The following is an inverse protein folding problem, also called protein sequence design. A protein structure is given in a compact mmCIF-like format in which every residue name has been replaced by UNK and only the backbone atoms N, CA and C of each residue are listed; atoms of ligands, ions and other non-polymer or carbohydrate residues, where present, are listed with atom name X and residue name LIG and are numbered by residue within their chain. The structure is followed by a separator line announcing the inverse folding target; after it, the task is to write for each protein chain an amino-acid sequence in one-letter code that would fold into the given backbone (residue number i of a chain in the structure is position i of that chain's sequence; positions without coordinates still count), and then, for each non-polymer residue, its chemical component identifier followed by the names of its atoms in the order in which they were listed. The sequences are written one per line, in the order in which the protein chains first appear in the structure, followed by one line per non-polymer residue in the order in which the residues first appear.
data_IF_552631556319
#
_entry.id   IF_552631556319
#
_cell.length_a   1.000
_cell.length_b   1.000
_cell.length_c   1.000
_cell.angle_alpha   90.00
_cell.angle_beta   90.00
_cell.angle_gamma   90.00
#
_symmetry.space_group_name_H-M   'P 1'
#
loop_
_entity.id
_entity.type
_entity.pdbx_description
1 polymer ?
#
# COMPACT_ATOMS: atom_id res chain seq x y z
N UNK A 1 1.61 89.52 21.94
CA UNK A 1 2.31 89.95 23.57
C UNK A 1 1.55 88.95 24.03
N UNK A 2 1.84 88.24 24.84
CA UNK A 2 1.77 87.04 26.36
C UNK A 2 0.85 86.27 26.21
N UNK A 3 1.24 84.87 25.71
CA UNK A 3 1.09 83.16 26.78
C UNK A 3 -0.41 83.39 27.13
N UNK A 4 -0.75 82.00 27.28
CA UNK A 4 -1.51 81.17 28.42
C UNK A 4 -1.79 80.42 27.35
N UNK A 5 -1.52 78.52 27.36
CA UNK A 5 -0.82 77.84 28.20
C UNK A 5 -2.14 76.89 28.76
N UNK A 6 -2.53 75.80 28.06
CA UNK A 6 -3.24 74.83 28.42
C UNK A 6 -3.14 73.07 28.29
N UNK A 7 -2.49 72.62 28.71
CA UNK A 7 -2.54 71.45 29.09
C UNK A 7 -3.69 70.31 29.01
N UNK A 8 -3.89 69.47 27.78
CA UNK A 8 -4.93 68.33 28.07
C UNK A 8 -4.19 67.02 27.81
N UNK A 9 -3.95 66.42 29.01
CA UNK A 9 -3.65 65.11 29.13
C UNK A 9 -4.30 63.85 28.12
N UNK A 10 -3.22 63.02 27.27
CA UNK A 10 -3.67 61.98 26.63
C UNK A 10 -3.43 60.93 27.70
N UNK A 11 -4.33 60.17 28.11
CA UNK A 11 -4.36 58.61 28.44
C UNK A 11 -3.95 57.84 27.89
N UNK A 12 -2.66 57.66 27.80
CA UNK A 12 -2.05 55.81 27.12
C UNK A 12 -2.24 54.97 28.06
N UNK A 13 -3.39 54.31 27.24
CA UNK A 13 -3.52 52.94 27.72
C UNK A 13 -2.51 51.72 26.81
N UNK A 14 -1.58 51.52 27.62
CA UNK A 14 -0.66 50.68 27.38
C UNK A 14 -1.43 49.30 27.74
N UNK A 15 -1.51 48.59 26.30
CA UNK A 15 -1.81 47.08 26.43
C UNK A 15 -0.85 46.35 26.03
N UNK A 16 -0.38 45.75 27.06
CA UNK A 16 1.25 44.64 26.85
C UNK A 16 0.49 43.52 26.57
N UNK A 17 0.45 43.07 25.10
CA UNK A 17 0.17 42.05 24.61
C UNK A 17 1.36 41.47 24.39
N UNK A 18 0.93 40.35 25.27
CA UNK A 18 1.48 38.91 25.63
C UNK A 18 1.48 38.20 24.81
N UNK A 19 2.91 38.03 24.52
CA UNK A 19 3.34 37.17 23.12
C UNK A 19 2.99 35.39 23.73
N UNK A 20 1.82 35.15 23.18
CA UNK A 20 1.01 33.63 22.98
C UNK A 20 2.05 33.18 21.49
N UNK A 21 3.14 32.27 22.48
CA UNK A 21 3.94 31.57 21.17
C UNK A 21 2.87 30.87 20.88
N UNK A 22 2.55 30.78 20.09
CA UNK A 22 1.87 29.99 18.64
C UNK A 22 2.64 28.64 18.72
N UNK A 23 2.52 27.40 19.58
CA UNK A 23 2.82 26.27 19.51
C UNK A 23 2.29 25.69 18.10
N UNK A 24 2.65 25.66 16.97
CA UNK A 24 2.78 25.44 15.52
C UNK A 24 3.57 23.94 15.67
N UNK A 25 3.11 23.17 16.40
CA UNK A 25 3.50 21.75 16.33
C UNK A 25 2.65 20.74 15.64
N UNK A 26 3.04 21.22 14.16
CA UNK A 26 2.77 20.18 12.98
C UNK A 26 3.44 18.73 13.27
N UNK A 27 2.71 17.67 13.88
CA UNK A 27 3.42 16.33 14.16
C UNK A 27 4.18 15.88 12.65
N UNK A 28 5.33 16.09 12.85
CA UNK A 28 6.12 15.49 12.14
C UNK A 28 5.95 13.74 11.99
N UNK A 29 5.55 13.80 10.63
CA UNK A 29 4.79 12.41 10.36
C UNK A 29 5.91 11.27 10.45
N UNK A 30 6.95 10.65 11.51
CA UNK A 30 8.01 10.37 11.54
C UNK A 30 8.27 9.32 10.50
N UNK A 31 9.04 9.93 9.06
CA UNK A 31 8.95 9.10 8.06
C UNK A 31 9.68 7.56 8.40
N UNK A 32 8.74 6.48 8.01
CA UNK A 32 9.21 5.31 7.80
C UNK A 32 11.02 5.46 7.52
N UNK A 33 11.45 4.65 8.89
CA UNK A 33 13.25 4.66 8.42
C UNK A 33 12.96 3.51 7.32
N UNK A 34 14.03 4.11 6.34
CA UNK A 34 14.42 3.25 5.35
C UNK A 34 16.16 2.61 5.59
N UNK A 35 16.10 1.44 5.83
CA UNK A 35 17.10 0.80 5.37
C UNK A 35 17.66 0.22 4.31
N UNK A 36 19.14 0.25 3.69
CA UNK A 36 19.33 0.06 2.62
C UNK A 36 19.86 -1.65 2.47
N UNK A 37 19.15 -2.26 1.88
CA UNK A 37 19.14 -3.42 1.84
C UNK A 37 19.47 -4.28 0.86
N UNK A 38 21.07 -4.92 0.24
CA UNK A 38 20.92 -5.25 -1.36
C UNK A 38 19.81 -6.07 -1.82
N UNK A 39 19.03 -6.26 -2.95
CA UNK A 39 18.09 -6.60 -3.41
C UNK A 39 18.34 -8.33 -3.40
N UNK A 40 17.59 -8.92 -2.86
CA UNK A 40 17.61 -10.43 -3.17
C UNK A 40 17.45 -10.26 -4.82
N UNK A 41 18.49 -11.28 -5.19
CA UNK A 41 18.45 -11.52 -7.13
C UNK A 41 17.79 -12.13 -7.66
N UNK A 42 16.34 -12.34 -7.08
CA UNK A 42 15.57 -13.44 -8.18
C UNK A 42 15.25 -13.12 -9.31
N UNK A 43 16.19 -13.80 -10.08
CA UNK A 43 15.57 -13.95 -11.43
C UNK A 43 14.73 -14.90 -11.89
N UNK A 44 13.78 -14.24 -11.95
CA UNK A 44 12.73 -14.73 -12.35
C UNK A 44 12.15 -14.49 -13.86
N UNK A 45 12.52 -15.09 -14.59
CA UNK A 45 12.00 -15.20 -15.89
C UNK A 45 11.34 -13.77 -16.82
N UNK A 46 12.24 -12.64 -16.07
CA UNK A 46 11.72 -11.03 -16.79
C UNK A 46 13.07 -10.37 -16.37
N UNK A 47 13.64 -9.87 -17.76
CA UNK A 47 14.85 -9.31 -17.94
C UNK A 47 15.09 -8.45 -16.68
N UNK A 48 16.19 -8.17 -16.23
CA UNK A 48 16.71 -7.66 -15.37
C UNK A 48 16.65 -6.21 -15.70
N UNK A 49 15.41 -4.52 -15.52
CA UNK A 49 15.38 -3.67 -15.09
C UNK A 49 16.19 -3.58 -14.89
N UNK A 50 17.79 -2.72 -15.26
CA UNK A 50 18.56 -2.68 -14.23
C UNK A 50 18.27 -1.13 -13.17
N UNK A 51 18.00 -1.69 -11.99
CA UNK A 51 17.53 -0.35 -11.06
C UNK A 51 18.46 -0.30 -9.83
N UNK A 52 19.05 0.71 -9.12
CA UNK A 52 19.82 0.91 -8.29
C UNK A 52 19.24 -0.07 -6.62
N UNK A 53 19.89 -0.45 -5.94
CA UNK A 53 18.81 -0.94 -4.83
C UNK A 53 18.54 -0.51 -3.92
N UNK A 54 17.73 -0.65 -2.89
CA UNK A 54 16.37 0.15 -2.57
C UNK A 54 16.74 0.42 -0.87
N UNK A 55 15.56 1.21 -0.56
CA UNK A 55 15.14 1.86 0.48
C UNK A 55 14.09 0.21 0.48
N UNK A 56 14.26 -0.13 2.23
CA UNK A 56 13.14 -1.44 2.79
C UNK A 56 12.56 -0.63 4.26
N UNK A 57 11.67 -0.81 3.75
CA UNK A 57 10.93 -0.07 5.21
C UNK A 57 11.09 -1.41 5.97
N UNK A 58 11.90 -0.66 7.54
CA UNK A 58 11.55 -1.32 8.62
C UNK A 58 10.47 -1.76 9.24
N UNK A 59 9.45 -2.99 9.28
CA UNK A 59 8.12 -2.54 9.31
C UNK A 59 8.38 -3.76 10.85
N UNK A 60 8.97 -2.73 12.37
CA UNK A 60 9.07 -3.83 13.39
C UNK A 60 7.65 -3.32 14.05
N UNK A 61 7.26 -2.17 14.14
CA UNK A 61 6.03 -1.80 14.49
C UNK A 61 4.99 -1.22 13.08
N UNK A 62 3.84 -0.76 13.14
CA UNK A 62 2.76 0.22 13.09
C UNK A 62 2.24 1.24 13.46
N UNK A 63 2.32 2.50 13.81
CA UNK A 63 1.42 3.24 14.49
C UNK A 63 0.59 3.95 13.34
N UNK A 64 -0.57 4.05 13.79
CA UNK A 64 -1.87 4.74 12.90
C UNK A 64 -2.45 5.69 13.84
N UNK A 65 -2.79 7.24 13.32
CA UNK A 65 -2.83 8.63 13.94
C UNK A 65 -4.27 8.56 13.77
N UNK A 66 -4.94 8.54 14.73
CA UNK A 66 -5.81 8.84 14.75
C UNK A 66 -6.93 9.75 14.11
N UNK A 67 -7.63 10.43 13.22
CA UNK A 67 -8.30 11.64 12.58
C UNK A 67 -9.47 11.89 13.11
N UNK A 68 -10.05 11.14 14.38
CA UNK A 68 -10.91 11.76 15.38
C UNK A 68 -11.26 11.20 16.40
N UNK A 69 -12.18 10.89 17.26
CA UNK A 69 -12.48 10.33 18.55
C UNK A 69 -13.18 9.02 17.80
N UNK A 70 -12.58 7.74 18.42
CA UNK A 70 -12.94 6.39 18.32
C UNK A 70 -13.07 6.10 19.31
N UNK A 71 -14.28 4.68 19.92
CA UNK A 71 -14.43 3.35 21.06
C UNK A 71 -12.81 2.71 20.79
N UNK A 72 -12.70 1.79 21.56
CA UNK A 72 -11.89 0.73 21.56
C UNK A 72 -12.87 0.08 20.56
N UNK A 73 -13.90 -0.07 20.93
CA UNK A 73 -14.45 -1.25 19.63
C UNK A 73 -14.54 -0.77 18.44
N UNK A 74 -14.62 0.45 18.17
CA UNK A 74 -14.90 1.31 17.03
C UNK A 74 -13.36 0.82 16.16
N UNK A 75 -12.49 1.02 16.96
CA UNK A 75 -11.31 1.41 16.32
C UNK A 75 -10.61 -0.43 16.47
N UNK A 76 -11.22 -1.33 17.10
CA UNK A 76 -10.89 -2.73 16.84
C UNK A 76 -11.77 -3.12 15.04
N UNK A 77 -12.89 -3.21 15.20
CA UNK A 77 -14.10 -3.05 13.92
C UNK A 77 -13.24 -2.39 13.10
N UNK A 78 -12.35 -1.23 13.10
CA UNK A 78 -11.90 -0.54 11.70
C UNK A 78 -10.82 -1.26 11.19
N UNK A 79 -10.01 -1.71 12.15
CA UNK A 79 -8.81 -2.80 11.90
C UNK A 79 -9.00 -4.15 11.11
N UNK A 80 -10.39 -4.67 11.41
CA UNK A 80 -10.84 -5.80 11.55
C UNK A 80 -10.16 -6.59 12.33
N UNK A 81 -10.03 -6.23 13.91
CA UNK A 81 -8.94 -6.90 15.04
C UNK A 81 -10.54 -6.98 16.16
N UNK A 82 -10.43 -7.81 16.99
CA UNK A 82 -11.08 -8.24 18.17
C UNK A 82 -10.51 -6.57 18.90
N UNK A 83 -11.79 -6.87 20.28
CA UNK A 83 -11.09 -5.84 20.99
C UNK A 83 -9.66 -6.12 22.23
N UNK A 84 -10.16 -7.38 22.28
CA UNK A 84 -8.58 -8.14 23.09
C UNK A 84 -7.49 -7.95 22.03
N UNK A 85 -7.55 -7.69 20.92
CA UNK A 85 -6.30 -8.26 20.28
C UNK A 85 -5.74 -6.86 20.30
N UNK A 86 -7.09 -5.91 20.19
CA UNK A 86 -6.55 -4.26 20.08
C UNK A 86 -5.77 -4.07 21.29
N UNK A 87 -6.28 -3.93 22.72
CA UNK A 87 -5.77 -4.12 23.72
C UNK A 87 -4.36 -4.86 24.00
N UNK A 88 -4.21 -5.88 23.69
CA UNK A 88 -3.20 -6.86 23.71
C UNK A 88 -1.58 -6.08 22.87
N UNK A 89 -2.18 -5.38 21.85
CA UNK A 89 -1.51 -4.20 21.35
C UNK A 89 -1.17 -2.78 22.04
N UNK A 90 -1.95 -2.28 22.43
CA UNK A 90 -2.00 -0.95 22.86
C UNK A 90 -2.68 -1.01 24.62
N UNK A 91 -2.14 -1.83 25.22
CA UNK A 91 -2.76 -1.89 26.54
C UNK A 91 -3.09 -0.41 27.40
N UNK A 92 -2.46 0.39 26.37
CA UNK A 92 -3.03 1.77 27.44
C UNK A 92 -4.24 2.51 26.85
N UNK A 93 -4.88 1.92 25.87
CA UNK A 93 -5.98 2.40 25.61
C UNK A 93 -7.15 1.39 26.15
N UNK A 94 -7.69 2.47 27.16
CA UNK A 94 -9.07 2.57 27.77
C UNK A 94 -10.20 2.47 27.00
N UNK A 95 -10.92 3.04 27.03
CA UNK A 95 -11.99 3.64 26.78
C UNK A 95 -11.95 3.97 24.79
N UNK A 96 -11.21 4.48 24.58
CA UNK A 96 -10.93 4.70 23.04
C UNK A 96 -9.47 5.74 22.70
N UNK A 97 -9.83 6.22 21.66
CA UNK A 97 -8.77 7.16 21.15
C UNK A 97 -9.19 8.46 20.97
N UNK A 98 -8.65 9.87 20.97
CA UNK A 98 -8.69 11.05 20.74
C UNK A 98 -7.89 11.33 19.38
N UNK A 99 -8.66 12.44 18.81
CA UNK A 99 -8.29 12.51 17.16
C UNK A 99 -6.22 13.34 17.72
N UNK A 100 -5.77 12.93 17.16
CA UNK A 100 -3.81 13.28 16.85
C UNK A 100 -3.07 11.90 17.40
N UNK A 101 -3.81 11.21 18.64
CA UNK A 101 -3.58 10.04 19.52
C UNK A 101 -2.72 9.19 18.51
N UNK A 102 -1.55 8.60 18.63
CA UNK A 102 -0.93 7.47 18.24
C UNK A 102 -1.26 6.35 18.52
N UNK A 103 -1.69 5.14 17.86
CA UNK A 103 -1.92 3.98 18.25
C UNK A 103 -0.67 2.82 17.49
N UNK A 104 -0.28 1.89 18.18
CA UNK A 104 -0.51 0.69 17.71
C UNK A 104 -1.09 0.04 17.35
N UNK A 105 -0.58 -0.48 16.25
CA UNK A 105 -2.03 -1.47 15.34
C UNK A 105 -1.23 -3.05 14.57
N UNK A 106 0.25 -2.83 14.78
CA UNK A 106 0.75 -4.15 14.41
C UNK A 106 2.33 -3.89 15.18
N UNK A 107 2.83 -5.11 15.53
CA UNK A 107 4.02 -5.38 15.84
C UNK A 107 4.60 -6.65 15.08
N UNK A 108 6.12 -6.48 14.69
CA UNK A 108 6.88 -8.18 14.84
C UNK A 108 6.84 -8.63 16.13
N UNK A 109 6.59 -9.95 15.49
CA UNK A 109 6.73 -10.92 16.24
C UNK A 109 8.12 -11.68 15.38
N UNK A 110 9.34 -12.11 15.99
CA UNK A 110 10.21 -12.66 15.26
C UNK A 110 9.88 -14.19 15.35
N UNK A 111 9.78 -14.82 15.87
CA UNK A 111 9.44 -16.24 16.35
C UNK A 111 8.15 -16.80 15.69
N UNK A 112 6.99 -15.89 15.33
CA UNK A 112 6.12 -16.06 14.65
C UNK A 112 6.36 -15.35 13.31
N UNK A 113 6.61 -15.67 12.49
CA UNK A 113 6.86 -15.03 11.09
C UNK A 113 6.07 -15.16 9.88
N UNK A 114 5.35 -13.88 9.45
CA UNK A 114 4.41 -13.46 8.54
C UNK A 114 4.56 -14.58 7.25
N UNK A 115 3.20 -15.67 7.09
CA UNK A 115 3.74 -16.37 5.98
C UNK A 115 1.83 -16.04 4.89
N UNK A 116 2.08 -16.23 3.85
CA UNK A 116 1.24 -16.34 2.47
C UNK A 116 0.89 -17.70 2.64
N UNK A 117 -0.44 -18.68 2.60
CA UNK A 117 -0.48 -20.07 2.16
C UNK A 117 -1.48 -20.07 1.46
N UNK A 118 -1.57 -20.92 0.85
CA UNK A 118 -2.39 -21.74 -0.53
C UNK A 118 -2.23 -20.11 -1.51
N UNK A 119 -3.28 -20.26 -2.51
CA UNK A 119 -3.44 -19.50 -3.53
C UNK A 119 -3.99 -18.41 -3.24
N UNK A 120 -3.72 -17.17 -4.49
CA UNK A 120 -4.58 -15.59 -4.25
C UNK A 120 -6.10 -15.52 -4.38
N UNK A 121 -6.24 -17.26 -4.91
CA UNK A 121 -8.02 -17.17 -4.99
C UNK A 121 -8.43 -17.72 -3.45
N UNK A 122 -7.64 -18.79 -2.88
CA UNK A 122 -8.18 -20.13 -2.34
C UNK A 122 -6.64 -19.77 -0.54
N UNK A 123 -6.40 -18.53 -0.41
CA UNK A 123 -5.47 -18.60 0.54
C UNK A 123 -5.75 -18.30 1.73
N UNK A 124 -4.92 -17.85 2.81
CA UNK A 124 -4.77 -17.66 4.17
C UNK A 124 -3.68 -16.87 4.34
N UNK A 125 -3.40 -16.10 5.65
CA UNK A 125 -2.34 -15.41 6.33
C UNK A 125 -1.68 -15.74 7.43
N UNK A 126 -0.45 -15.84 7.69
CA UNK A 126 -0.32 -16.23 9.01
C UNK A 126 0.20 -15.13 9.38
N UNK A 127 0.24 -14.51 10.81
CA UNK A 127 0.95 -12.96 11.58
C UNK A 127 0.90 -11.69 10.18
N UNK A 128 -0.07 -11.69 9.61
CA UNK A 128 -0.30 -10.42 8.81
C UNK A 128 0.02 -9.45 9.22
N UNK A 129 0.68 -8.33 8.35
CA UNK A 129 0.75 -6.80 8.87
C UNK A 129 -0.06 -5.98 8.13
N UNK A 130 -0.38 -5.04 9.08
CA UNK A 130 -1.22 -3.69 8.87
C UNK A 130 -0.08 -2.90 7.93
N UNK A 131 -0.63 -2.00 7.10
CA UNK A 131 0.07 -1.42 6.09
C UNK A 131 0.45 -0.25 6.49
N UNK A 132 1.61 0.87 6.95
CA UNK A 132 1.79 1.76 7.52
C UNK A 132 1.29 3.13 6.69
N UNK A 133 1.08 4.58 7.37
CA UNK A 133 0.70 5.61 6.77
C UNK A 133 1.98 6.34 6.03
N UNK A 134 1.95 7.26 5.59
CA UNK A 134 3.48 7.50 4.69
C UNK A 134 2.96 8.54 3.61
N UNK A 135 3.65 9.70 2.81
CA UNK A 135 3.60 10.66 2.21
C UNK A 135 2.98 10.84 0.80
N UNK A 136 3.49 9.33 0.32
CA UNK A 136 3.63 8.72 -0.87
C UNK A 136 2.31 8.32 -0.99
N UNK A 137 1.19 8.16 -0.28
CA UNK A 137 0.15 6.93 -0.31
C UNK A 137 -1.31 7.52 0.60
N UNK A 138 -2.00 7.56 0.28
CA UNK A 138 -3.55 7.41 1.12
C UNK A 138 -3.93 5.84 1.46
N UNK A 139 -4.61 5.72 2.90
CA UNK A 139 -5.26 4.70 3.52
C UNK A 139 -6.45 4.72 3.48
N UNK A 140 -7.69 3.87 2.77
CA UNK A 140 -8.85 3.68 3.57
C UNK A 140 -9.24 4.12 4.98
N UNK A 141 -9.91 5.00 5.12
CA UNK A 141 -10.35 4.99 6.54
C UNK A 141 -10.74 3.79 7.09
N UNK A 142 -11.53 3.16 6.43
CA UNK A 142 -12.34 1.48 7.36
C UNK A 142 -11.03 0.60 6.65
N UNK A 143 -10.29 -0.26 7.47
CA UNK A 143 -9.03 -0.87 7.26
C UNK A 143 -9.29 -2.68 7.76
N UNK A 144 -10.45 -3.40 7.48
CA UNK A 144 -10.20 -4.68 7.79
C UNK A 144 -10.19 -5.20 6.78
N UNK A 145 -9.46 -5.10 5.45
CA UNK A 145 -8.89 -5.39 4.75
C UNK A 145 -8.09 -4.95 4.21
N UNK A 146 -6.60 -4.31 4.99
CA UNK A 146 -5.70 -3.67 4.40
C UNK A 146 -4.17 -4.45 5.21
N UNK A 147 -4.95 -5.69 5.28
CA UNK A 147 -3.35 -6.60 5.91
C UNK A 147 -2.94 -7.61 4.82
N UNK A 148 -1.42 -7.16 4.62
CA UNK A 148 -0.98 -8.64 3.66
C UNK A 148 0.15 -9.22 4.73
N UNK A 149 1.04 -9.97 3.72
CA UNK A 149 2.19 -10.43 4.38
C UNK A 149 3.67 -9.32 4.79
N UNK A 150 4.36 -9.66 5.68
CA UNK A 150 5.01 -8.19 5.83
C UNK A 150 5.93 -8.02 4.26
N UNK A 151 6.48 -9.14 3.91
CA UNK A 151 7.20 -9.07 2.75
C UNK A 151 6.69 -8.49 1.80
N UNK A 152 5.06 -8.22 1.85
CA UNK A 152 4.16 -7.56 0.62
C UNK A 152 4.53 -6.46 1.17
N UNK A 153 4.03 -5.68 2.52
CA UNK A 153 3.94 -4.61 2.78
C UNK A 153 5.20 -3.61 2.71
N UNK A 154 6.22 -4.61 2.95
CA UNK A 154 7.97 -3.27 3.02
C UNK A 154 7.92 -3.06 1.22
N UNK A 155 7.77 -4.69 0.59
CA UNK A 155 8.08 -4.64 -0.97
C UNK A 155 7.11 -2.83 -1.45
N UNK A 156 5.83 -3.13 -1.12
CA UNK A 156 4.86 -2.36 -1.90
C UNK A 156 4.91 -0.50 -1.28
N UNK A 157 5.66 -0.60 0.43
CA UNK A 157 5.85 0.38 1.25
C UNK A 157 7.19 1.27 0.86
N UNK A 158 8.16 0.34 0.29
CA UNK A 158 9.60 0.62 0.06
C UNK A 158 9.66 1.33 -1.73
N UNK A 159 8.58 0.91 -2.28
CA UNK A 159 8.33 1.08 -3.90
C UNK A 159 7.44 2.58 -3.87
N UNK A 160 6.80 2.92 -2.69
CA UNK A 160 6.06 3.98 -2.80
C UNK A 160 6.94 5.35 -2.22
N UNK A 161 7.61 4.40 -1.48
CA UNK A 161 8.45 5.75 -0.80
C UNK A 161 9.48 6.45 -1.89
N UNK A 162 10.13 5.46 -2.28
CA UNK A 162 11.17 5.89 -3.43
C UNK A 162 10.47 6.18 -4.77
N UNK A 163 9.06 6.24 -4.79
CA UNK A 163 8.02 6.62 -5.92
C UNK A 163 8.10 8.30 -5.67
N UNK A 164 7.56 9.11 -4.71
CA UNK A 164 7.38 10.06 -3.85
C UNK A 164 8.09 10.93 -4.20
N UNK A 165 9.78 10.35 -3.61
CA UNK A 165 11.02 11.10 -4.08
C UNK A 165 11.29 11.20 -5.41
N UNK A 166 11.18 10.49 -6.36
CA UNK A 166 10.38 10.89 -8.10
C UNK A 166 9.67 11.84 -8.77
N UNK A 167 8.58 11.68 -7.62
CA UNK A 167 8.11 12.53 -7.90
C UNK A 167 6.71 12.95 -6.83
N UNK A 168 7.62 14.16 -6.47
CA UNK A 168 7.28 14.75 -5.26
C UNK A 168 5.76 15.43 -5.28
N UNK A 169 5.86 16.35 -6.74
CA UNK A 169 4.12 16.86 -7.17
C UNK A 169 3.30 15.90 -7.17
N UNK A 170 3.73 14.48 -7.66
CA UNK A 170 2.16 13.54 -7.86
C UNK A 170 1.44 13.87 -6.94
N UNK A 171 -0.37 14.05 -7.01
CA UNK A 171 -0.80 13.19 -6.43
C UNK A 171 -0.93 12.24 -5.68
N UNK A 172 -1.21 11.65 -4.18
CA UNK A 172 -0.71 10.67 -3.45
C UNK A 172 -1.43 9.65 -4.20
N UNK A 173 -1.22 8.43 -4.08
CA UNK A 173 -1.44 6.83 -4.79
C UNK A 173 -2.79 6.50 -3.62
N UNK A 174 -3.93 6.06 -4.53
CA UNK A 174 -4.52 5.85 -3.38
C UNK A 174 -4.20 4.32 -3.30
N UNK A 175 -4.34 3.69 -2.00
CA UNK A 175 -4.34 2.49 -1.70
C UNK A 175 -5.69 1.70 -1.58
N UNK A 176 -6.11 0.79 -1.93
CA UNK A 176 -7.37 -0.03 -2.24
C UNK A 176 -7.67 -1.40 -1.07
N UNK A 177 -8.21 -2.09 -1.45
CA UNK A 177 -7.96 -3.15 -0.59
C UNK A 177 -7.10 -4.26 -1.01
N UNK A 178 -6.71 -4.96 0.26
CA UNK A 178 -5.61 -6.26 0.31
C UNK A 178 -6.55 -7.41 0.80
N UNK A 179 -5.65 -8.19 1.48
CA UNK A 179 -6.64 -9.08 2.07
C UNK A 179 -6.96 -9.15 3.81
N UNK A 180 -8.22 -9.67 4.13
CA UNK A 180 -8.47 -9.80 5.91
C UNK A 180 -6.95 -10.11 6.82
N UNK A 181 -6.83 -9.64 7.70
CA UNK A 181 -5.89 -9.85 8.82
C UNK A 181 -5.82 -11.79 9.08
N UNK A 182 -6.59 -12.47 8.65
CA UNK A 182 -6.44 -14.29 8.17
C UNK A 182 -6.43 -14.44 7.01
N UNK A 183 -6.39 -13.58 5.89
CA UNK A 183 -6.54 -13.92 4.62
C UNK A 183 -8.24 -14.07 4.29
N UNK A 184 -8.05 -15.26 3.16
CA UNK A 184 -9.17 -15.80 3.09
C UNK A 184 -10.45 -14.98 2.18
N UNK A 185 -11.80 -15.26 1.88
CA UNK A 185 -12.53 -15.01 0.59
C UNK A 185 -12.67 -13.49 1.35
N UNK A 186 -12.77 -12.82 0.19
CA UNK A 186 -13.19 -11.35 -0.10
C UNK A 186 -14.19 -11.21 -0.38
N UNK A 187 -15.37 -10.42 -0.71
CA UNK A 187 -16.12 -10.39 -1.56
C UNK A 187 -16.47 -8.80 -2.03
N UNK A 188 -16.66 -8.54 -3.26
CA UNK A 188 -16.54 -9.67 -4.88
C UNK A 188 -15.52 -9.91 -5.11
N UNK A 189 -14.45 -9.65 -4.34
CA UNK A 189 -13.28 -10.01 -5.24
C UNK A 189 -12.83 -11.72 -5.39
N UNK A 190 -12.18 -11.48 -6.69
CA UNK A 190 -12.05 -13.02 -7.15
C UNK A 190 -10.46 -13.54 -6.29
N UNK A 191 -9.60 -12.54 -6.08
CA UNK A 191 -8.29 -12.85 -5.40
C UNK A 191 -8.25 -12.47 -4.32
N UNK A 192 -7.23 -11.97 -3.06
CA UNK A 192 -6.97 -10.98 -2.41
C UNK A 192 -7.05 -12.07 -0.83
N UNK A 193 -6.78 -12.92 -1.35
CA UNK A 193 -6.93 -14.64 0.00
C UNK A 193 -5.70 -14.94 0.88
N UNK A 194 -4.53 -14.51 -0.25
CA UNK A 194 -3.50 -15.04 0.55
C UNK A 194 -2.24 -13.61 1.03
N UNK A 195 -2.34 -12.41 1.17
CA UNK A 195 -1.90 -11.04 2.01
C UNK A 195 -0.71 -10.96 0.76
N UNK A 196 -0.97 -11.40 -0.70
CA UNK A 196 0.34 -11.11 -1.67
C UNK A 196 -0.75 -10.06 -2.76
N UNK A 197 -1.95 -9.93 -3.11
CA UNK A 197 -2.67 -9.27 -3.99
C UNK A 197 -2.86 -7.59 -3.17
N UNK A 198 -2.64 -6.45 -3.87
CA UNK A 198 -2.87 -5.08 -3.47
C UNK A 198 -3.99 -4.30 -4.33
N UNK A 199 -4.96 -3.76 -4.64
CA UNK A 199 -5.80 -2.65 -5.43
C UNK A 199 -4.46 -1.52 -4.83
N UNK A 200 -4.32 -0.85 -6.53
CA UNK A 200 -3.72 0.50 -6.18
C UNK A 200 -4.09 0.98 -7.16
N UNK A 201 -4.63 2.39 -6.95
CA UNK A 201 -5.06 3.48 -7.61
C UNK A 201 -4.19 3.78 -8.59
N UNK A 202 -4.91 4.59 -9.95
CA UNK A 202 -3.82 5.08 -10.90
C UNK A 202 -3.61 6.58 -10.25
N UNK A 203 -2.27 7.11 -10.52
CA UNK A 203 -1.98 8.83 -10.06
C UNK A 203 -2.69 9.21 -11.11
N UNK A 204 -3.40 10.01 -10.84
CA UNK A 204 -4.44 10.80 -11.92
C UNK A 204 -3.83 12.61 -11.61
N UNK A 205 -3.97 13.37 -12.44
CA UNK A 205 -3.51 14.51 -12.86
C UNK A 205 -4.39 15.67 -11.27
N UNK A 206 -5.89 15.20 -11.04
CA UNK A 206 -6.12 16.06 -10.22
C UNK A 206 -6.63 14.99 -9.12
N UNK A 207 -6.51 15.38 -7.79
CA UNK A 207 -7.13 14.52 -6.65
C UNK A 207 -8.16 14.16 -6.69
N UNK A 208 -8.74 13.01 -6.44
CA UNK A 208 -9.93 12.39 -6.42
C UNK A 208 -11.05 13.22 -5.39
N UNK A 209 -11.79 13.40 -5.18
CA UNK A 209 -12.61 14.24 -4.45
C UNK A 209 -12.82 13.45 -2.79
N UNK A 210 -12.65 12.20 -3.09
CA UNK A 210 -12.66 11.39 -1.65
C UNK A 210 -11.79 9.86 -1.93
N UNK A 211 -11.83 8.99 -1.30
CA UNK A 211 -11.34 8.05 -1.07
C UNK A 211 -11.83 7.19 -2.05
N UNK A 212 -11.55 6.92 -3.56
CA UNK A 212 -12.48 6.01 -4.27
C UNK A 212 -11.77 6.35 -5.65
N UNK A 213 -11.33 4.60 -6.36
CA UNK A 213 -10.65 5.01 -7.31
C UNK A 213 -11.80 5.62 -9.17
N UNK A 214 -10.84 6.43 -9.67
CA UNK A 214 -11.39 6.94 -10.77
C UNK A 214 -11.20 6.16 -12.16
N UNK A 215 -11.89 6.10 -13.18
CA UNK A 215 -11.71 5.74 -14.22
C UNK A 215 -10.18 6.37 -14.83
N UNK A 216 -9.41 5.88 -15.03
CA UNK A 216 -8.29 6.79 -15.84
C UNK A 216 -8.98 6.72 -17.28
N UNK A 217 -8.54 7.97 -18.17
CA UNK A 217 -8.85 8.58 -19.27
C UNK A 217 -7.44 9.18 -20.02
N UNK A 218 -7.44 9.40 -21.36
CA UNK A 218 -5.90 10.13 -21.49
C UNK A 218 -5.77 11.71 -21.22
N UNK A 219 -7.03 12.19 -20.78
CA UNK A 219 -6.73 13.43 -20.27
C UNK A 219 -6.99 13.59 -18.17
N UNK A 220 -7.35 11.89 -17.89
CA UNK A 220 -7.58 12.47 -16.62
C UNK A 220 -5.88 11.68 -15.41
N UNK A 221 -5.35 10.78 -16.71
CA UNK A 221 -4.26 10.08 -16.29
C UNK A 221 -2.95 10.88 -16.39
N UNK A 222 -2.36 10.79 -15.10
CA UNK A 222 -0.90 11.04 -14.96
C UNK A 222 0.42 10.02 -15.27
N UNK A 223 0.08 9.79 -16.87
CA UNK A 223 0.68 8.29 -17.45
C UNK A 223 1.98 8.56 -17.10
N UNK A 224 2.98 9.48 -17.03
CA UNK A 224 4.34 9.86 -16.51
C UNK A 224 4.60 9.15 -15.10
N UNK A 225 3.83 9.97 -14.17
CA UNK A 225 3.60 9.37 -12.62
C UNK A 225 3.22 7.98 -12.12
N UNK A 226 2.48 7.37 -13.33
CA UNK A 226 1.84 6.23 -13.46
C UNK A 226 2.65 4.83 -13.63
N UNK A 227 3.61 5.81 -14.85
CA UNK A 227 4.60 4.72 -15.45
C UNK A 227 5.64 4.34 -14.37
N UNK A 228 6.14 5.45 -13.95
CA UNK A 228 7.04 5.57 -12.54
C UNK A 228 6.94 4.92 -11.34
N UNK A 229 5.60 4.40 -11.18
CA UNK A 229 4.66 3.85 -9.91
C UNK A 229 4.95 2.27 -10.63
N UNK A 230 4.52 1.62 -11.63
CA UNK A 230 4.99 0.58 -12.05
C UNK A 230 6.87 0.65 -12.55
N UNK A 231 7.41 1.52 -12.93
CA UNK A 231 8.87 1.22 -12.50
C UNK A 231 8.91 0.77 -11.38
N UNK A 232 9.09 1.69 -9.88
CA UNK A 232 9.38 1.31 -8.97
C UNK A 232 8.94 -0.18 -8.20
N UNK A 233 7.58 -0.38 -8.55
CA UNK A 233 6.64 -1.80 -8.41
C UNK A 233 8.09 -2.70 -8.91
N UNK A 234 7.60 -2.98 -9.79
CA UNK A 234 9.01 -3.81 -10.40
C UNK A 234 9.84 -3.67 -10.41
N UNK A 235 10.78 -2.74 -10.06
CA UNK A 235 12.10 -2.73 -9.74
C UNK A 235 11.83 -3.40 -8.08
N UNK A 236 11.00 -3.42 -7.38
CA UNK A 236 11.15 -4.17 -6.31
C UNK A 236 11.04 -5.97 -5.92
N UNK A 237 11.43 -6.22 -7.18
CA UNK A 237 11.83 -7.91 -7.59
C UNK A 237 10.40 -8.30 -6.95
N UNK A 238 9.58 -8.37 -6.26
CA UNK A 238 8.72 -9.05 -5.40
C UNK A 238 7.12 -9.02 -6.47
N UNK A 239 7.21 -8.37 -7.56
CA UNK A 239 5.68 -8.35 -8.34
C UNK A 239 5.70 -9.69 -8.92
N UNK A 240 5.18 -10.09 -8.97
CA UNK A 240 4.49 -11.39 -9.93
C UNK A 240 3.86 -10.65 -11.27
N UNK A 241 3.21 -9.81 -10.85
CA UNK A 241 2.16 -9.33 -12.12
C UNK A 241 1.14 -8.22 -11.80
N UNK A 242 0.92 -7.53 -12.65
CA UNK A 242 -0.12 -6.55 -12.34
C UNK A 242 -0.75 -6.42 -13.51
N UNK A 243 -2.31 -6.17 -12.71
CA UNK A 243 -3.87 -6.33 -13.71
C UNK A 243 -3.99 -4.91 -14.15
N UNK A 244 -4.72 -4.48 -15.04
CA UNK A 244 -4.89 -3.00 -15.81
C UNK A 244 -5.51 -3.26 -17.01
N UNK A 245 -6.39 -2.21 -17.13
CA UNK A 245 -7.15 -2.36 -18.45
C UNK A 245 -5.99 -2.12 -19.89
N UNK A 246 -6.74 -2.51 -20.70
CA UNK A 246 -6.07 -2.48 -21.88
C UNK A 246 -5.41 -0.97 -22.32
N UNK A 247 -6.64 -0.10 -22.40
CA UNK A 247 -6.62 1.31 -22.42
C UNK A 247 -5.12 1.81 -21.55
N UNK A 248 -5.10 1.48 -20.20
CA UNK A 248 -4.29 2.02 -19.44
C UNK A 248 -2.69 1.78 -19.94
N UNK A 249 -2.58 0.32 -20.41
CA UNK A 249 -1.44 0.15 -20.83
C UNK A 249 -1.24 0.87 -22.20
N UNK A 250 -2.01 1.20 -22.91
CA UNK A 250 -1.71 2.06 -24.25
C UNK A 250 -1.19 3.11 -23.66
N UNK A 251 -1.40 3.77 -22.74
CA UNK A 251 -1.30 5.01 -22.39
C UNK A 251 -0.34 4.85 -21.68
N UNK A 252 0.63 4.11 -21.29
CA UNK A 252 1.70 4.16 -20.54
C UNK A 252 2.65 3.61 -21.59
N UNK A 253 2.58 2.86 -22.73
CA UNK A 253 3.53 2.86 -23.47
C UNK A 253 4.47 3.54 -23.89
N UNK A 254 3.97 5.00 -24.58
CA UNK A 254 5.34 5.83 -24.48
C UNK A 254 6.23 6.10 -23.90
N UNK A 255 5.86 5.93 -22.17
CA UNK A 255 6.91 6.12 -21.09
C UNK A 255 7.47 5.11 -21.32
N UNK A 256 7.14 4.08 -21.43
CA UNK A 256 8.50 3.00 -21.64
C UNK A 256 9.02 2.52 -22.47
N UNK A 257 8.53 3.52 -23.86
CA UNK A 257 9.59 3.27 -24.71
C UNK A 257 10.98 3.81 -24.88
N UNK A 258 11.07 4.85 -24.46
CA UNK A 258 12.00 5.78 -24.02
C UNK A 258 13.06 4.64 -22.90
N UNK A 259 12.78 3.68 -22.29
CA UNK A 259 13.35 3.45 -21.12
C UNK A 259 13.53 2.30 -21.17
N UNK A 260 12.78 1.30 -21.63
CA UNK A 260 13.00 -0.16 -22.12
C UNK A 260 13.02 -0.55 -23.56
N UNK A 261 14.10 -1.82 -23.71
CA UNK A 261 14.80 -2.06 -24.99
C UNK A 261 13.17 -2.39 -25.50
N UNK A 262 12.79 -2.20 -26.91
CA UNK A 262 11.93 -2.17 -28.07
C UNK A 262 11.58 -3.93 -27.76
N UNK A 263 12.30 -4.74 -27.72
CA UNK A 263 12.11 -6.21 -27.66
C UNK A 263 12.08 -6.87 -26.26
N UNK A 264 11.68 -6.05 -25.41
CA UNK A 264 11.30 -6.61 -23.58
C UNK A 264 10.23 -6.35 -23.69
N UNK A 265 9.44 -5.09 -24.29
CA UNK A 265 7.98 -4.49 -24.30
C UNK A 265 7.00 -5.62 -24.15
N UNK A 266 7.13 -7.04 -25.57
CA UNK A 266 6.01 -7.69 -25.17
C UNK A 266 6.03 -8.90 -23.92
N UNK A 267 7.16 -8.53 -23.31
CA UNK A 267 7.19 -9.45 -21.97
C UNK A 267 6.58 -8.50 -20.83
N UNK A 268 6.86 -7.18 -20.87
CA UNK A 268 6.13 -6.03 -20.23
C UNK A 268 4.75 -5.68 -20.26
N UNK A 269 4.55 -5.45 -21.54
CA UNK A 269 2.87 -4.82 -21.75
C UNK A 269 2.11 -6.32 -22.47
N UNK A 270 1.12 -7.09 -22.35
CA UNK A 270 0.61 -7.89 -22.46
C UNK A 270 -0.32 -7.46 -23.68
N UNK A 271 -0.63 -6.13 -23.97
CA UNK A 271 -1.06 -5.72 -25.34
C UNK A 271 -0.54 -5.82 -26.94
N UNK A 272 1.31 -5.88 -26.21
CA UNK A 272 1.97 -6.40 -27.50
C UNK A 272 2.23 -7.21 -27.60
N UNK A 273 1.85 -8.71 -26.97
CA UNK A 273 2.42 -10.24 -26.23
C UNK A 273 1.50 -10.61 -27.71
N UNK A 274 2.54 -11.31 -28.06
CA UNK A 274 1.75 -11.94 -30.29
C UNK A 274 1.26 -13.19 -29.62
N UNK A 275 0.47 -13.61 -28.55
CA UNK A 275 -0.24 -14.68 -28.42
C UNK A 275 -0.95 -14.50 -27.20
N UNK A 276 -2.11 -15.19 -26.85
CA UNK A 276 -3.09 -15.68 -25.64
C UNK A 276 -1.57 -16.41 -24.62
N UNK A 277 -0.69 -17.08 -24.99
CA UNK A 277 0.64 -17.69 -23.75
C UNK A 277 1.51 -16.61 -23.71
N UNK A 278 1.62 -15.19 -24.07
CA UNK A 278 2.55 -14.54 -24.09
C UNK A 278 2.08 -13.38 -23.05
N UNK A 279 0.34 -13.21 -23.13
CA UNK A 279 -0.05 -12.04 -22.63
C UNK A 279 -0.38 -13.17 -21.38
N UNK A 280 -0.29 -13.87 -20.86
CA UNK A 280 -0.70 -14.78 -19.71
C UNK A 280 0.84 -14.42 -18.88
N UNK A 281 2.22 -14.32 -19.36
CA UNK A 281 3.35 -14.66 -19.00
C UNK A 281 3.63 -12.91 -18.97
N UNK A 282 2.92 -12.02 -19.59
CA UNK A 282 3.72 -10.75 -19.15
C UNK A 282 3.00 -9.80 -17.99
N UNK A 283 3.72 -9.02 -17.53
CA UNK A 283 3.89 -8.39 -16.34
C UNK A 283 2.60 -7.79 -15.99
N UNK A 284 2.43 -7.03 -17.11
CA UNK A 284 1.64 -5.86 -16.77
C UNK A 284 0.25 -6.95 -17.72
N UNK A 285 -0.68 -7.36 -17.02
CA UNK A 285 -1.70 -8.39 -18.33
C UNK A 285 -3.05 -7.60 -17.97
N UNK A 286 -3.68 -7.46 -19.25
CA UNK A 286 -5.22 -6.63 -19.15
C UNK A 286 -5.75 -7.23 -19.14
N UNK A 287 -6.75 -7.45 -18.34
CA UNK A 287 -8.22 -7.28 -17.58
C UNK A 287 -9.07 -6.34 -17.90
N UNK A 288 -10.55 -6.75 -17.87
CA UNK A 288 -11.14 -5.99 -17.81
C UNK A 288 -11.63 -5.66 -16.37
N UNK A 289 -12.29 -3.94 -16.28
CA UNK A 289 -12.66 -3.75 -14.81
C UNK A 289 -11.58 -3.14 -14.40
N UNK A 290 -10.46 -2.74 -14.24
CA UNK A 290 -9.27 -2.54 -13.91
C UNK A 290 -8.72 -1.28 -14.86
N UNK A 291 -9.91 -0.57 -14.72
CA UNK A 291 -9.76 1.26 -15.57
C UNK A 291 -9.91 1.95 -14.77
N UNK A 292 -9.77 1.96 -13.35
CA UNK A 292 -9.90 2.89 -12.37
C UNK A 292 -8.82 2.36 -11.31
N UNK A 293 -8.16 1.12 -11.37
CA UNK A 293 -7.05 0.82 -10.41
C UNK A 293 -6.37 -0.10 -11.58
N UNK A 294 -5.05 -0.28 -10.48
CA UNK A 294 -3.81 -1.62 -10.68
C UNK A 294 -4.51 -2.79 -10.05
N UNK A 295 -4.40 -3.79 -10.15
CA UNK A 295 -4.24 -5.30 -9.21
C UNK A 295 -2.56 -5.79 -9.14
N UNK A 296 -2.00 -5.16 -7.98
CA UNK A 296 -0.64 -5.83 -8.23
C UNK A 296 -0.95 -7.28 -7.47
N UNK A 297 0.06 -8.00 -7.95
CA UNK A 297 0.28 -9.20 -7.65
C UNK A 297 1.79 -9.56 -7.24
N UNK A 298 1.78 -9.84 -5.68
CA UNK A 298 3.24 -10.21 -5.19
C UNK A 298 3.41 -11.54 -5.47
N UNK A 299 4.74 -11.98 -5.27
CA UNK A 299 4.97 -13.31 -5.58
C UNK A 299 5.20 -14.12 -4.15
N UNK A 300 5.42 -15.22 -3.91
CA UNK A 300 5.39 -16.19 -2.88
C UNK A 300 6.96 -15.62 -2.36
N UNK A 301 7.10 -15.20 -1.07
CA UNK A 301 8.21 -15.54 -0.70
C UNK A 301 9.14 -16.60 -0.10
N UNK A 302 10.77 -16.84 -0.12
CA UNK A 302 10.99 -17.92 0.23
C UNK A 302 11.12 -18.79 1.44
N UNK A 303 10.27 -17.81 2.24
CA UNK A 303 9.72 -18.55 3.89
C UNK A 303 8.40 -18.80 3.45
N UNK A 304 7.66 -19.36 2.41
CA UNK A 304 6.56 -19.31 2.21
C UNK A 304 6.47 -20.57 1.11
N UNK A 305 6.50 -21.97 1.98
CA UNK A 305 6.60 -23.15 1.34
C UNK A 305 5.10 -23.91 1.16
N UNK A 306 3.62 -22.95 1.71
CA UNK A 306 2.66 -23.22 1.54
C UNK A 306 1.89 -22.53 0.33
N UNK A 307 2.67 -21.77 -0.10
CA UNK A 307 2.14 -20.33 -1.31
C UNK A 307 2.57 -20.77 -2.43
N UNK A 308 1.23 -20.72 -3.03
CA UNK A 308 1.62 -21.02 -4.90
C UNK A 308 0.00 -20.72 -5.49
N UNK A 309 0.35 -20.31 -7.08
CA UNK A 309 -0.69 -19.87 -7.48
C UNK A 309 -1.79 -20.70 -8.04
N UNK A 310 -1.87 -22.21 -7.59
CA UNK A 310 -2.82 -23.17 -8.38
C UNK A 310 -3.21 -23.57 -6.76
N UNK A 311 -4.61 -23.83 -6.70
CA UNK A 311 -5.17 -24.53 -5.56
C UNK A 311 -4.86 -25.86 -5.56
N UNK A 312 -3.87 -26.70 -4.67
CA UNK A 312 -3.18 -27.31 -4.17
C UNK A 312 -4.44 -28.24 -4.00
N UNK A 313 -5.11 -29.18 -5.30
CA UNK A 313 -5.87 -30.27 -4.84
C UNK A 313 -5.78 -31.32 -3.86
N UNK A 314 -5.95 -31.18 -2.33
CA UNK A 314 -5.58 -32.54 -1.91
C UNK A 314 -5.93 -34.21 -2.44
N UNK A 315 -4.56 -34.29 -2.85
CA UNK A 315 -5.00 -36.06 -2.89
C UNK A 315 -5.67 -36.91 -1.49
N UNK A 316 -6.73 -36.62 -1.19
CA UNK A 316 -7.14 -37.49 -0.55
C UNK A 316 -7.18 -39.22 -1.70
N UNK A 317 -5.95 -39.74 -1.00
CA UNK A 317 -5.74 -40.86 -1.19
C UNK A 317 -6.68 -41.90 -0.60
N UNK A 318 -7.88 -42.12 -1.74
CA UNK A 318 -9.18 -43.29 -0.97
C UNK A 318 -8.27 -44.49 -0.34
N UNK A 319 -8.29 -44.89 0.66
CA UNK A 319 -7.65 -46.06 1.30
C UNK A 319 -8.79 -47.14 0.67
N UNK A 320 -8.89 -47.83 -0.37
CA UNK A 320 -9.84 -48.77 -1.00
C UNK A 320 -9.49 -49.62 0.52
N UNK A 321 -10.76 -50.46 0.95
CA UNK A 321 -10.45 -50.91 2.45
C UNK A 321 -10.51 -52.52 1.93
N UNK A 322 -9.81 -53.01 2.31
CA UNK A 322 -9.21 -54.81 2.02
C UNK A 322 -10.29 -55.07 3.12
N UNK A 323 -11.41 -55.44 2.15
CA UNK A 323 -12.32 -56.91 2.76
C UNK A 323 -11.57 -58.07 2.12
N UNK A 324 -10.89 -58.66 3.19
CA UNK A 324 -11.08 -59.89 4.12
C UNK A 324 -11.68 -60.96 3.01
N UNK A 325 -11.11 -61.90 2.69
CA UNK A 325 -11.95 -63.19 2.37
C UNK A 325 -13.01 -63.68 3.34
#
# INVERSE_FOLDING_TARGET
MRFVGMHALALAATWSFGSSAAFTDTPTIAAVSLEHEPAPTVARGFAVVPFEPRATVVLDAVHWTAPRRESSRQLALRFGLTTDELHALAPELDAGVEPGQRVLVYRHDPDAPSRSMGSPNRGRIQHAAAFPEGEGWVLRGYRPRTWATRGTVSALAGALGEWRERFPEAQPVLLGEFSRRAGGRVRPHKSHCSGRDVDVGYVLRTAPAAHRFTVATFDTLDAAATWGLVERLVASGAVESIFMATQVQRQLLPYAMGRVEPSRLPAIFSVLAPNARAQKKALLRAWGGHDDHMHVRFACGEGDPECGDAVRRSTKKRRKGRKRR
#
